data_IF_483538861219
#
_entry.id   IF_483538861219
#
_cell.length_a   1.000
_cell.length_b   1.000
_cell.length_c   1.000
_cell.angle_alpha   90.00
_cell.angle_beta   90.00
_cell.angle_gamma   90.00
#
_symmetry.space_group_name_H-M   'P 1'
#
loop_
_entity.id
_entity.type
_entity.pdbx_description
1 polymer ?
#
# COMPACT_ATOMS: atom_id res chain seq x y z
N UNK A 1 11.36 7.80 -17.88
CA UNK A 1 10.57 8.03 -16.93
C UNK A 1 10.39 9.14 -15.82
N UNK A 2 9.69 9.76 -15.96
CA UNK A 2 9.54 11.00 -14.47
C UNK A 2 8.99 10.53 -13.24
N UNK A 3 9.94 9.89 -12.32
CA UNK A 3 8.96 9.87 -10.94
C UNK A 3 8.67 11.09 -10.27
N UNK A 4 8.57 12.13 -10.21
CA UNK A 4 8.41 13.42 -9.33
C UNK A 4 7.03 13.91 -9.37
N UNK A 5 6.93 15.29 -8.74
CA UNK A 5 5.56 15.60 -8.63
C UNK A 5 5.51 16.51 -9.79
N UNK A 6 4.33 16.65 -10.22
CA UNK A 6 3.55 17.37 -11.21
C UNK A 6 4.41 17.79 -12.83
N UNK A 7 5.36 16.61 -12.93
CA UNK A 7 6.52 16.36 -13.92
C UNK A 7 5.54 16.20 -15.48
N UNK A 8 4.13 15.73 -14.78
CA UNK A 8 3.20 15.42 -16.03
C UNK A 8 1.87 15.86 -16.06
N UNK A 9 1.92 17.32 -15.88
CA UNK A 9 0.94 18.16 -15.69
C UNK A 9 0.06 18.61 -16.95
N UNK A 10 -0.12 17.78 -17.84
CA UNK A 10 -0.20 18.27 -19.35
C UNK A 10 -1.73 19.10 -18.90
N UNK A 11 -2.29 19.60 -17.89
CA UNK A 11 -3.40 20.49 -18.18
C UNK A 11 -3.11 22.02 -17.77
N UNK A 12 -1.63 21.87 -17.76
CA UNK A 12 -0.98 22.67 -17.68
C UNK A 12 -0.61 23.54 -19.22
N UNK A 13 0.00 24.54 -19.37
CA UNK A 13 0.75 24.97 -20.72
C UNK A 13 2.02 24.92 -20.84
N UNK A 14 2.57 24.39 -19.79
CA UNK A 14 4.21 24.16 -19.90
C UNK A 14 4.50 22.93 -18.50
N UNK A 15 5.12 21.75 -18.99
CA UNK A 15 5.26 20.71 -17.66
C UNK A 15 6.13 20.01 -18.48
N UNK A 16 7.10 19.13 -17.76
CA UNK A 16 8.43 18.60 -18.24
C UNK A 16 8.38 17.35 -18.90
N UNK A 17 7.48 16.71 -18.98
CA UNK A 17 7.11 15.56 -19.89
C UNK A 17 6.55 16.14 -21.07
N UNK A 18 5.53 17.10 -21.63
CA UNK A 18 5.35 17.83 -22.42
C UNK A 18 6.79 18.64 -23.65
N UNK A 19 8.04 19.05 -22.89
CA UNK A 19 8.73 19.97 -23.16
C UNK A 19 9.62 18.61 -23.33
N UNK A 20 9.91 17.35 -23.68
CA UNK A 20 10.82 16.18 -23.73
C UNK A 20 9.73 15.58 -24.71
N UNK A 21 8.65 15.36 -25.22
CA UNK A 21 7.87 14.80 -25.85
C UNK A 21 7.84 15.97 -27.56
N UNK A 22 7.98 17.16 -27.10
CA UNK A 22 7.26 18.11 -28.47
C UNK A 22 7.98 19.59 -28.61
N UNK A 23 9.30 18.70 -28.38
CA UNK A 23 10.73 19.72 -28.63
C UNK A 23 11.74 18.90 -29.90
N UNK A 24 11.98 19.56 -30.51
CA UNK A 24 12.98 18.76 -31.61
C UNK A 24 14.17 18.18 -31.17
N UNK A 25 13.38 17.02 -30.06
CA UNK A 25 14.79 16.02 -29.80
C UNK A 25 14.36 14.76 -30.39
N UNK A 26 14.66 13.78 -29.59
CA UNK A 26 14.55 12.23 -30.37
C UNK A 26 13.58 11.44 -29.15
N UNK A 27 13.06 12.16 -28.11
CA UNK A 27 12.28 11.33 -27.04
C UNK A 27 11.31 11.07 -28.28
N UNK A 28 10.67 9.40 -27.95
CA UNK A 28 9.81 8.91 -28.51
C UNK A 28 8.44 8.95 -27.46
N UNK A 29 8.82 8.68 -26.14
CA UNK A 29 7.57 8.26 -25.06
C UNK A 29 8.40 9.05 -23.92
N UNK A 30 7.35 9.60 -23.12
CA UNK A 30 7.94 10.06 -21.48
C UNK A 30 6.41 9.51 -21.08
N UNK A 31 6.77 9.23 -20.01
CA UNK A 31 5.69 9.11 -18.33
C UNK A 31 5.89 9.64 -17.40
N UNK A 32 4.98 10.68 -16.72
CA UNK A 32 5.00 12.10 -15.78
C UNK A 32 3.85 11.40 -15.06
N UNK A 33 3.91 12.46 -13.63
CA UNK A 33 2.94 12.04 -12.94
C UNK A 33 2.01 13.34 -12.69
N UNK A 34 0.85 13.91 -13.18
CA UNK A 34 0.21 15.00 -12.60
C UNK A 34 -0.46 15.38 -11.32
N UNK A 35 0.40 14.68 -10.02
CA UNK A 35 0.01 15.29 -9.19
C UNK A 35 0.99 14.52 -8.08
N UNK A 36 1.36 15.12 -7.24
CA UNK A 36 2.45 14.90 -5.84
C UNK A 36 2.30 13.70 -5.96
N UNK A 37 3.52 13.17 -6.16
CA UNK A 37 3.90 11.56 -5.52
C UNK A 37 4.38 11.21 -4.84
N UNK A 38 4.32 10.80 -3.59
CA UNK A 38 4.91 10.21 -2.57
C UNK A 38 5.54 9.20 -2.67
N UNK A 39 7.36 10.01 -2.79
CA UNK A 39 8.90 9.03 -2.84
C UNK A 39 8.43 7.57 -2.29
N UNK A 40 7.75 7.34 -1.68
CA UNK A 40 7.36 6.28 -0.71
C UNK A 40 6.66 4.70 -1.59
N UNK A 41 5.96 5.42 -2.98
CA UNK A 41 5.26 4.24 -3.49
C UNK A 41 6.17 3.56 -4.56
N UNK A 42 6.01 2.82 -4.63
CA UNK A 42 6.56 1.92 -5.72
C UNK A 42 6.07 1.93 -6.95
N UNK A 43 6.69 2.76 -7.62
CA UNK A 43 6.28 3.49 -8.90
C UNK A 43 6.87 3.09 -10.17
N UNK A 44 8.26 2.40 -9.76
CA UNK A 44 8.96 1.51 -10.86
C UNK A 44 8.71 0.00 -10.57
N UNK A 45 7.70 -0.54 -10.61
CA UNK A 45 7.39 -1.93 -10.32
C UNK A 45 7.46 -2.56 -11.75
N UNK A 46 7.98 -3.55 -12.03
CA UNK A 46 8.21 -4.43 -13.19
C UNK A 46 8.71 -3.54 -14.72
N UNK A 47 9.99 -2.39 -13.97
CA UNK A 47 10.47 -1.89 -14.68
C UNK A 47 11.22 -2.46 -16.41
N UNK A 48 11.42 -3.65 -15.75
CA UNK A 48 12.37 -4.75 -16.48
C UNK A 48 11.84 -5.68 -17.47
N UNK A 49 10.27 -5.50 -17.48
CA UNK A 49 9.83 -5.75 -18.54
C UNK A 49 9.84 -4.98 -19.85
N UNK A 50 10.10 -3.75 -19.70
CA UNK A 50 10.62 -3.27 -21.32
C UNK A 50 11.89 -3.81 -21.70
N UNK A 51 12.83 -4.12 -20.97
CA UNK A 51 13.84 -4.58 -21.34
C UNK A 51 13.87 -5.91 -22.23
N UNK A 52 12.36 -6.97 -21.94
CA UNK A 52 11.92 -7.86 -22.60
C UNK A 52 11.04 -7.09 -23.74
N UNK A 53 11.21 -6.13 -24.03
CA UNK A 53 10.17 -5.55 -25.38
C UNK A 53 8.54 -5.57 -25.03
N UNK A 54 8.17 -5.47 -23.84
CA UNK A 54 7.23 -5.19 -23.66
C UNK A 54 6.62 -3.24 -23.88
N UNK A 55 5.72 -3.54 -24.70
CA UNK A 55 4.91 -1.81 -25.12
C UNK A 55 5.46 -0.62 -23.93
N UNK A 56 5.71 -0.06 -24.21
CA UNK A 56 5.56 1.34 -23.25
C UNK A 56 3.96 1.72 -23.09
N UNK A 57 2.91 1.66 -23.67
CA UNK A 57 1.44 1.78 -23.24
C UNK A 57 1.01 0.43 -22.50
N UNK A 58 1.48 -0.65 -22.90
CA UNK A 58 1.22 -1.92 -22.16
C UNK A 58 2.12 -2.42 -19.95
N UNK A 59 3.31 -1.46 -20.81
CA UNK A 59 3.81 -1.40 -19.03
C UNK A 59 3.27 -0.44 -18.19
N UNK A 60 2.81 0.97 -18.80
CA UNK A 60 1.95 1.70 -17.97
C UNK A 60 0.42 1.37 -17.36
N UNK A 61 -0.42 0.57 -18.51
CA UNK A 61 -1.39 0.06 -17.63
C UNK A 61 -1.50 -1.16 -16.75
N UNK A 62 -0.16 -1.82 -16.94
CA UNK A 62 0.58 -2.58 -15.49
C UNK A 62 0.47 -1.90 -14.42
N UNK A 63 1.22 -0.95 -14.73
CA UNK A 63 1.41 -0.05 -12.88
C UNK A 63 0.62 0.43 -12.35
N UNK A 64 -0.64 0.94 -12.96
CA UNK A 64 -1.97 0.88 -12.19
C UNK A 64 -2.11 1.94 -11.46
N UNK A 65 -0.94 3.68 -12.12
CA UNK A 65 -1.08 4.85 -11.17
C UNK A 65 -2.10 5.51 -11.71
N UNK A 66 -3.00 5.98 -10.96
CA UNK A 66 -4.20 7.17 -11.85
C UNK A 66 -3.55 8.67 -11.88
N UNK A 67 -2.03 8.28 -11.27
CA UNK A 67 -1.71 9.87 -11.73
C UNK A 67 -0.43 9.55 -12.72
N UNK A 68 0.21 8.90 -13.13
CA UNK A 68 0.91 8.38 -13.98
C UNK A 68 0.27 8.25 -15.80
N UNK A 69 0.39 9.38 -15.96
CA UNK A 69 0.43 8.97 -17.58
C UNK A 69 1.07 9.17 -18.66
N UNK A 70 1.02 8.32 -19.56
CA UNK A 70 1.95 8.50 -20.93
C UNK A 70 2.21 9.29 -21.58
N UNK A 71 2.99 9.99 -22.36
CA UNK A 71 2.89 11.06 -23.30
C UNK A 71 3.86 10.36 -24.83
N UNK A 72 3.20 10.66 -25.80
CA UNK A 72 4.02 10.37 -27.12
C UNK A 72 3.47 8.73 -27.60
N UNK A 73 4.57 8.07 -28.11
CA UNK A 73 4.36 6.83 -28.75
C UNK A 73 4.02 5.85 -27.95
N UNK A 74 2.42 4.98 -27.62
CA UNK A 74 2.04 4.00 -26.55
C UNK A 74 2.96 2.53 -27.22
N UNK A 75 2.80 2.53 -28.81
CA UNK A 75 3.50 1.20 -29.20
C UNK A 75 5.09 1.22 -28.87
N UNK A 76 5.68 2.22 -28.94
CA UNK A 76 7.01 2.14 -28.39
C UNK A 76 7.75 1.08 -27.85
N UNK A 77 8.55 0.03 -28.11
CA UNK A 77 9.45 -0.90 -27.41
C UNK A 77 10.65 -0.62 -27.75
N UNK A 78 11.68 -0.66 -26.21
CA UNK A 78 13.08 -1.51 -26.68
C UNK A 78 13.23 -2.85 -27.22
N UNK A 79 14.44 -2.94 -28.40
CA UNK A 79 14.85 -4.39 -28.27
C UNK A 79 15.04 -5.26 -27.28
N UNK A 80 14.41 -6.22 -27.28
CA UNK A 80 14.38 -7.31 -25.97
C UNK A 80 16.03 -7.72 -25.96
N UNK A 81 16.25 -8.02 -24.56
CA UNK A 81 17.54 -8.75 -24.18
C UNK A 81 17.92 -9.83 -25.22
N UNK A 82 16.55 -10.44 -24.75
CA UNK A 82 16.72 -12.20 -25.46
C UNK A 82 15.13 -12.44 -26.30
N UNK A 83 15.32 -12.98 -27.72
CA UNK A 83 14.12 -13.17 -28.51
C UNK A 83 12.99 -13.76 -27.75
N UNK A 84 11.64 -13.00 -27.06
CA UNK A 84 10.55 -13.89 -26.87
C UNK A 84 9.65 -13.22 -27.53
N UNK A 85 8.00 -13.74 -26.89
CA UNK A 85 7.13 -13.38 -27.08
C UNK A 85 6.07 -12.45 -26.09
N UNK A 86 6.39 -12.25 -25.03
CA UNK A 86 5.77 -11.65 -23.71
C UNK A 86 5.37 -10.93 -24.48
N UNK A 87 5.26 -9.69 -25.18
CA UNK A 87 4.76 -8.36 -25.36
C UNK A 87 3.43 -8.57 -25.80
N UNK A 88 3.62 -10.17 -26.82
CA UNK A 88 2.00 -10.48 -27.46
C UNK A 88 1.26 -11.12 -26.62
N UNK A 89 1.76 -12.08 -25.78
CA UNK A 89 1.60 -13.02 -24.72
C UNK A 89 0.70 -12.39 -23.43
N UNK A 90 1.17 -10.95 -23.25
CA UNK A 90 0.09 -10.61 -22.11
C UNK A 90 -1.38 -10.55 -22.81
N UNK A 91 -1.40 -10.59 -23.70
CA UNK A 91 -2.23 -10.19 -24.87
C UNK A 91 -3.50 -11.56 -25.36
N UNK A 92 -2.73 -12.50 -25.62
CA UNK A 92 -3.02 -13.74 -26.59
C UNK A 92 -3.82 -14.11 -25.20
N UNK A 93 -2.85 -14.47 -24.25
CA UNK A 93 -2.55 -15.72 -22.73
C UNK A 93 -3.47 -14.69 -21.64
N UNK A 94 -3.83 -13.43 -21.83
CA UNK A 94 -4.33 -12.96 -20.82
C UNK A 94 -5.15 -13.77 -19.44
N UNK A 95 -5.93 -14.38 -20.17
CA UNK A 95 -7.18 -15.48 -19.10
C UNK A 95 -5.89 -17.11 -18.97
N UNK A 96 -4.86 -17.65 -20.11
CA UNK A 96 -4.62 -18.58 -19.76
C UNK A 96 -3.12 -19.26 -18.57
N UNK A 97 -4.46 -19.37 -17.43
CA UNK A 97 -4.08 -19.96 -15.93
C UNK A 97 -2.56 -20.67 -15.95
N UNK A 98 -2.22 -21.73 -17.02
CA UNK A 98 -1.34 -23.01 -17.55
C UNK A 98 -0.12 -22.27 -17.88
N UNK A 99 -0.25 -21.30 -18.54
CA UNK A 99 0.86 -20.79 -19.30
C UNK A 99 1.63 -19.25 -18.54
N UNK A 100 0.26 -18.82 -17.31
CA UNK A 100 1.00 -17.97 -16.47
C UNK A 100 1.68 -18.86 -15.27
N UNK A 101 1.27 -20.08 -15.16
CA UNK A 101 1.96 -20.88 -13.90
C UNK A 101 3.37 -21.39 -14.27
N UNK A 102 3.47 -21.31 -16.04
CA UNK A 102 4.62 -21.76 -16.34
C UNK A 102 5.73 -20.56 -15.60
N UNK A 103 5.28 -19.23 -15.84
CA UNK A 103 5.88 -18.09 -15.62
C UNK A 103 6.23 -17.61 -14.86
N UNK A 104 6.04 -18.26 -13.72
CA UNK A 104 6.23 -17.88 -12.19
C UNK A 104 7.79 -18.37 -11.80
N UNK A 105 8.31 -19.34 -12.44
CA UNK A 105 9.59 -19.97 -12.46
C UNK A 105 10.49 -18.88 -13.33
N UNK A 106 10.06 -18.31 -13.81
CA UNK A 106 11.03 -17.00 -14.53
C UNK A 106 12.58 -17.01 -13.66
N UNK A 107 13.68 -17.17 -14.46
CA UNK A 107 14.83 -16.34 -14.11
C UNK A 107 14.61 -15.12 -13.68
N UNK A 108 13.71 -14.12 -14.33
CA UNK A 108 14.00 -12.98 -13.92
C UNK A 108 12.64 -12.22 -13.38
N UNK A 109 12.99 -11.58 -12.12
CA UNK A 109 12.05 -10.93 -11.41
C UNK A 109 10.76 -10.23 -11.75
N UNK A 110 10.73 -9.55 -12.83
CA UNK A 110 9.41 -9.04 -12.98
C UNK A 110 8.35 -9.81 -14.01
N UNK A 111 9.38 -10.96 -14.79
CA UNK A 111 8.39 -11.86 -15.92
C UNK A 111 7.47 -12.34 -14.13
N UNK A 112 8.05 -12.70 -13.18
CA UNK A 112 7.41 -13.75 -12.53
C UNK A 112 6.36 -13.08 -11.70
N UNK A 113 6.84 -11.58 -11.15
CA UNK A 113 5.34 -10.91 -10.67
C UNK A 113 4.19 -10.18 -11.92
N UNK A 114 4.33 -10.05 -12.99
CA UNK A 114 3.91 -10.44 -13.86
C UNK A 114 2.92 -11.30 -14.08
N UNK A 115 3.60 -12.66 -13.84
CA UNK A 115 2.64 -13.84 -13.92
C UNK A 115 1.55 -14.03 -12.81
N UNK A 116 2.33 -13.69 -11.41
CA UNK A 116 1.58 -13.52 -10.13
C UNK A 116 -0.10 -12.53 -10.40
N UNK A 117 0.35 -11.77 -11.40
CA UNK A 117 -0.66 -10.43 -11.21
C UNK A 117 -1.44 -11.29 -12.17
N UNK A 118 -1.05 -11.38 -13.22
CA UNK A 118 -2.05 -11.96 -14.58
C UNK A 118 -2.99 -13.25 -13.80
N UNK A 119 -2.43 -13.99 -13.09
CA UNK A 119 -3.04 -15.21 -12.26
C UNK A 119 -3.83 -14.38 -11.52
N UNK A 120 -3.48 -13.65 -10.79
CA UNK A 120 -4.67 -12.90 -9.28
C UNK A 120 -5.79 -12.21 -10.19
N UNK A 121 -5.63 -11.72 -11.87
CA UNK A 121 -6.89 -11.03 -12.38
C UNK A 121 -7.77 -11.77 -13.26
N UNK A 122 -7.44 -13.28 -13.17
CA UNK A 122 -8.13 -14.40 -13.63
C UNK A 122 -8.61 -15.22 -12.63
N UNK A 123 -8.28 -14.65 -11.35
CA UNK A 123 -8.58 -15.43 -10.29
C UNK A 123 -10.26 -15.18 -9.57
N UNK A 124 -11.16 -15.41 -10.23
CA UNK A 124 -12.54 -15.09 -10.13
C UNK A 124 -13.05 -15.47 -8.63
N UNK A 125 -12.45 -17.19 -7.84
CA UNK A 125 -12.65 -17.36 -7.19
C UNK A 125 -12.28 -17.40 -5.85
N UNK A 126 -10.81 -16.86 -6.20
CA UNK A 126 -10.22 -16.28 -4.94
C UNK A 126 -9.26 -17.52 -4.79
N UNK A 127 -8.71 -18.40 -5.69
CA UNK A 127 -8.10 -19.51 -4.97
C UNK A 127 -6.74 -19.65 -4.84
N UNK A 128 -6.22 -18.44 -4.94
CA UNK A 128 -4.64 -17.88 -5.91
C UNK A 128 -3.72 -18.06 -4.74
N UNK A 129 -4.41 -17.80 -3.23
CA UNK A 129 -4.01 -16.50 -2.06
C UNK A 129 -2.88 -17.81 -1.83
N UNK A 130 -2.98 -18.85 -1.13
CA UNK A 130 -1.96 -19.73 -0.65
C UNK A 130 -0.39 -19.95 -1.67
N UNK A 131 -0.80 -19.88 -2.56
CA UNK A 131 0.30 -19.71 -4.07
C UNK A 131 1.00 -18.35 -3.93
N UNK A 132 0.36 -17.23 -3.25
CA UNK A 132 0.98 -15.96 -3.34
C UNK A 132 1.68 -15.88 -2.15
N UNK A 133 1.15 -16.91 -0.83
CA UNK A 133 1.89 -16.52 0.09
C UNK A 133 3.27 -17.94 0.44
N UNK A 134 3.18 -18.68 -0.24
CA UNK A 134 4.15 -19.70 -0.69
C UNK A 134 5.33 -18.85 -1.76
N UNK A 135 4.88 -17.98 -2.86
CA UNK A 135 5.77 -17.27 -3.29
C UNK A 135 6.74 -16.23 -2.70
N UNK A 136 5.79 -15.70 -1.62
CA UNK A 136 6.37 -14.69 -0.45
C UNK A 136 7.60 -15.47 0.30
N UNK A 137 7.65 -16.27 0.53
CA UNK A 137 8.40 -17.35 1.46
C UNK A 137 9.43 -17.66 0.87
N UNK A 138 9.33 -18.20 -0.49
CA UNK A 138 10.04 -19.17 -1.45
C UNK A 138 11.27 -18.38 -1.95
N UNK A 139 10.94 -16.72 -2.75
CA UNK A 139 11.23 -16.09 -3.90
C UNK A 139 12.84 -15.44 -2.74
N UNK A 140 13.85 -15.54 -3.48
CA UNK A 140 14.88 -14.82 -3.52
C UNK A 140 14.96 -12.80 -4.22
N UNK A 141 13.56 -12.48 -4.81
CA UNK A 141 13.60 -11.61 -5.21
C UNK A 141 12.61 -10.42 -4.20
N UNK A 142 13.04 -9.84 -3.72
CA UNK A 142 12.50 -8.72 -2.96
C UNK A 142 11.32 -7.83 -3.70
N UNK A 143 11.53 -7.78 -5.55
CA UNK A 143 10.37 -7.00 -5.93
C UNK A 143 9.08 -8.37 -6.40
N UNK A 144 9.89 -9.48 -5.88
CA UNK A 144 8.66 -10.76 -6.22
C UNK A 144 7.93 -10.29 -4.72
N UNK A 145 8.60 -10.71 -3.70
CA UNK A 145 7.75 -10.74 -2.10
C UNK A 145 6.93 -9.60 -2.06
N UNK A 146 7.37 -8.49 -2.56
CA UNK A 146 6.60 -7.23 -2.79
C UNK A 146 5.49 -7.46 -3.51
N UNK A 147 5.38 -7.82 -4.69
CA UNK A 147 4.42 -7.90 -5.62
C UNK A 147 3.12 -9.30 -4.60
N UNK A 148 3.74 -10.10 -4.21
CA UNK A 148 3.19 -10.75 -3.41
C UNK A 148 2.20 -10.75 -2.56
N UNK A 149 2.68 -9.48 -1.35
CA UNK A 149 2.24 -9.28 -0.75
C UNK A 149 0.87 -7.89 -1.07
N UNK A 150 1.42 -7.37 -2.28
CA UNK A 150 0.23 -6.43 -3.08
C UNK A 150 -0.71 -7.20 -3.21
N UNK A 151 -0.59 -8.22 -3.91
CA UNK A 151 -1.93 -9.08 -4.34
C UNK A 151 -2.63 -9.86 -3.27
N UNK A 152 -2.25 -10.54 -2.07
CA UNK A 152 -2.41 -10.89 -0.65
C UNK A 152 -3.46 -9.76 -0.42
N UNK A 153 -3.09 -8.66 -0.80
CA UNK A 153 -4.23 -7.54 0.08
C UNK A 153 -5.60 -7.39 -0.68
N UNK A 154 -5.60 -8.23 -1.95
CA UNK A 154 -6.75 -8.64 -2.61
C UNK A 154 -7.84 -9.37 -1.83
N UNK A 155 -7.56 -10.42 -1.20
CA UNK A 155 -7.93 -11.24 -1.07
C UNK A 155 -8.55 -11.63 0.75
N UNK A 156 -7.50 -10.61 1.94
CA UNK A 156 -7.76 -10.64 2.99
C UNK A 156 -8.37 -11.91 3.71
N UNK A 157 -7.65 -12.84 3.45
CA UNK A 157 -7.92 -14.02 3.97
C UNK A 157 -6.08 -13.90 5.17
N UNK A 158 -6.17 -15.28 6.08
CA UNK A 158 -5.47 -16.00 7.18
C UNK A 158 -3.64 -15.94 6.24
N UNK A 159 -3.87 -15.96 5.02
CA UNK A 159 -2.82 -15.86 3.82
C UNK A 159 -2.54 -14.72 4.08
N UNK A 160 -2.75 -13.75 3.53
CA UNK A 160 -2.70 -12.57 3.99
C UNK A 160 -2.24 -12.02 5.47
N UNK A 161 -2.41 -11.94 6.40
CA UNK A 161 -2.45 -11.77 7.98
C UNK A 161 -1.11 -12.57 8.20
N UNK A 162 -0.71 -13.72 7.39
CA UNK A 162 0.69 -14.26 8.16
C UNK A 162 2.05 -13.63 7.29
N UNK A 163 1.39 -13.36 5.98
CA UNK A 163 2.49 -12.40 5.33
C UNK A 163 2.62 -11.09 5.78
N UNK A 164 2.05 -10.97 6.30
CA UNK A 164 1.93 -9.41 6.65
C UNK A 164 2.88 -9.56 8.23
N UNK A 165 2.61 -10.65 8.73
CA UNK A 165 3.73 -11.08 10.19
C UNK A 165 4.52 -11.28 9.66
N UNK A 166 5.27 -12.00 9.20
CA UNK A 166 6.45 -12.17 8.38
C UNK A 166 6.99 -11.24 7.93
N UNK A 167 6.52 -10.20 6.94
CA UNK A 167 6.44 -9.12 6.00
C UNK A 167 6.85 -8.09 6.96
N UNK A 168 6.36 -7.93 8.15
CA UNK A 168 6.62 -6.65 9.25
C UNK A 168 8.91 -7.03 9.35
N UNK A 169 9.03 -7.83 9.56
CA UNK A 169 10.29 -8.49 9.49
C UNK A 169 11.69 -8.78 8.43
N UNK A 170 10.62 -8.46 6.99
CA UNK A 170 11.45 -8.52 5.88
C UNK A 170 12.76 -8.00 5.62
N UNK A 171 13.77 -8.80 5.33
CA UNK A 171 14.88 -7.79 5.07
C UNK A 171 15.27 -6.90 4.05
N UNK A 172 13.99 -6.69 3.01
CA UNK A 172 13.88 -5.34 2.26
C UNK A 172 13.08 -4.63 2.87
N UNK A 173 13.42 -3.67 2.89
CA UNK A 173 12.69 -2.11 3.84
C UNK A 173 11.16 -1.64 3.08
N UNK A 174 10.93 -1.94 1.99
CA UNK A 174 9.96 -1.77 1.27
C UNK A 174 8.89 -2.62 1.92
N UNK A 175 9.45 -4.15 1.63
CA UNK A 175 8.12 -4.96 2.11
C UNK A 175 8.04 -4.82 3.40
N UNK A 176 9.20 -4.89 4.62
CA UNK A 176 8.31 -4.24 6.57
C UNK A 176 7.93 -2.97 5.79
N UNK A 177 8.27 -2.23 5.33
CA UNK A 177 7.21 -0.88 5.36
C UNK A 177 5.85 -1.02 5.12
N UNK A 178 5.57 -1.74 3.45
CA UNK A 178 4.19 -2.20 3.39
C UNK A 178 3.70 -2.87 3.92
N UNK A 179 4.35 -3.99 4.51
CA UNK A 179 3.22 -5.19 5.73
C UNK A 179 2.79 -4.03 6.80
N UNK A 180 3.75 -2.80 7.54
CA UNK A 180 3.41 -2.68 8.43
C UNK A 180 1.90 -1.75 8.46
N UNK A 181 2.03 -0.75 6.80
CA UNK A 181 0.92 0.22 6.18
C UNK A 181 -0.23 -0.84 6.56
N UNK A 182 0.00 -2.04 5.58
CA UNK A 182 -1.37 -2.64 5.68
C UNK A 182 -1.54 -3.51 6.74
N UNK A 183 -0.72 -4.05 7.56
CA UNK A 183 -1.57 -4.13 9.10
C UNK A 183 -2.41 -3.27 9.95
N UNK A 184 -1.65 -1.99 9.87
CA UNK A 184 -2.41 -0.78 10.35
C UNK A 184 -4.13 -1.08 9.64
N UNK A 185 -4.29 -0.72 7.94
CA UNK A 185 -5.45 -0.86 7.21
C UNK A 185 -6.17 -1.75 7.64
N UNK A 186 -5.55 -3.21 8.04
CA UNK A 186 -6.46 -4.49 7.88
C UNK A 186 -6.87 -3.92 9.54
N UNK A 187 -6.28 -4.18 10.95
CA UNK A 187 -6.71 -3.95 12.35
C UNK A 187 -7.31 -5.05 12.55
N UNK A 188 -6.66 -6.50 12.31
CA UNK A 188 -6.53 -7.59 13.28
C UNK A 188 -5.63 -7.49 14.47
N UNK A 189 -5.97 -8.11 15.37
CA UNK A 189 -5.50 -7.87 16.61
C UNK A 189 -3.79 -8.79 16.67
N UNK A 190 -4.09 -9.96 15.80
CA UNK A 190 -3.20 -11.06 16.10
C UNK A 190 -1.62 -10.22 15.64
N UNK A 191 -1.68 -9.54 14.58
CA UNK A 191 -0.60 -8.43 14.43
C UNK A 191 -0.16 -7.60 15.23
N UNK A 192 -0.75 -7.55 16.04
CA UNK A 192 -0.26 -6.32 17.25
C UNK A 192 1.37 -6.74 17.56
N UNK A 193 1.59 -7.96 18.28
CA UNK A 193 3.05 -8.43 18.90
C UNK A 193 4.10 -8.08 17.64
N UNK A 194 3.96 -8.71 16.08
CA UNK A 194 4.54 -8.28 15.33
C UNK A 194 4.69 -6.77 15.01
N UNK A 195 3.82 -6.08 15.13
CA UNK A 195 3.92 -4.38 14.79
C UNK A 195 4.72 -3.96 15.72
N UNK A 196 4.40 -3.96 16.93
CA UNK A 196 5.65 -3.78 18.24
C UNK A 196 7.31 -3.89 18.10
N UNK A 197 7.16 -5.24 17.70
CA UNK A 197 8.19 -6.03 17.70
C UNK A 197 9.19 -5.06 16.75
N UNK A 198 8.54 -5.21 15.33
CA UNK A 198 8.93 -4.26 14.23
C UNK A 198 9.07 -2.99 14.63
N UNK A 199 8.41 -2.21 15.13
CA UNK A 199 8.99 -0.85 15.59
C UNK A 199 10.06 -0.49 16.79
N UNK A 200 10.22 -2.06 17.50
CA UNK A 200 11.37 -1.77 18.58
C UNK A 200 12.92 -2.24 17.79
N UNK A 201 12.78 -3.46 17.45
CA UNK A 201 13.90 -3.96 16.58
C UNK A 201 14.08 -3.14 15.55
N UNK A 202 13.61 -2.59 14.60
CA UNK A 202 14.08 -1.98 13.23
C UNK A 202 14.82 -0.29 13.64
N UNK A 203 15.00 0.01 14.51
CA UNK A 203 15.57 1.15 15.20
C UNK A 203 16.71 1.59 14.18
N UNK A 204 16.93 1.22 13.19
CA UNK A 204 17.99 1.76 11.98
C UNK A 204 17.38 1.89 10.55
N UNK A 205 15.71 1.57 10.66
CA UNK A 205 14.85 1.48 9.54
C UNK A 205 14.25 2.66 9.82
N UNK A 206 14.38 4.09 9.76
CA UNK A 206 13.35 4.95 10.22
C UNK A 206 12.10 4.87 9.78
N UNK A 207 11.67 4.73 8.39
CA UNK A 207 10.44 4.72 7.70
C UNK A 207 9.76 2.84 8.33
N UNK A 208 10.46 2.08 8.62
CA UNK A 208 9.80 0.55 9.30
C UNK A 208 8.98 1.17 10.21
N UNK A 209 9.97 2.22 11.29
CA UNK A 209 9.49 2.54 12.59
C UNK A 209 8.15 3.52 12.30
N UNK A 210 8.72 4.60 11.47
CA UNK A 210 7.28 5.52 11.33
C UNK A 210 5.81 4.90 10.92
N UNK A 211 6.19 4.12 9.98
CA UNK A 211 4.90 3.10 9.03
C UNK A 211 4.30 2.16 10.23
N UNK A 212 5.10 1.83 10.73
CA UNK A 212 4.88 0.89 12.08
C UNK A 212 4.16 1.41 13.32
N UNK A 213 4.88 2.83 13.49
CA UNK A 213 3.78 3.36 14.57
C UNK A 213 2.49 4.29 14.40
N UNK A 214 2.75 4.35 13.07
CA UNK A 214 1.07 5.31 12.29
C UNK A 214 0.01 3.77 12.52
N UNK A 215 0.51 2.45 12.56
CA UNK A 215 -0.19 1.52 12.02
C UNK A 215 -0.86 1.21 13.77
N UNK A 216 0.76 1.26 15.13
CA UNK A 216 -0.50 0.80 15.98
C UNK A 216 -1.05 2.16 16.49
N UNK A 217 -1.53 3.38 15.67
CA UNK A 217 -2.39 4.69 16.20
C UNK A 217 -3.60 4.30 15.55
N UNK A 218 -3.73 3.23 14.35
CA UNK A 218 -5.03 2.57 14.31
C UNK A 218 -5.97 1.72 14.82
N UNK A 219 -5.17 1.32 16.40
CA UNK A 219 -5.62 0.11 17.48
C UNK A 219 -6.51 0.90 18.60
N UNK A 220 -6.84 0.03 18.97
CA UNK A 220 -7.66 0.70 20.24
C UNK A 220 -6.35 0.95 21.41
N UNK A 221 -6.20 2.14 21.70
CA UNK A 221 -4.79 2.39 22.83
C UNK A 221 -4.17 1.02 24.01
N UNK A 222 -5.77 0.60 24.58
CA UNK A 222 -5.70 -0.46 25.85
C UNK A 222 -4.87 -2.04 25.17
N UNK A 223 -5.07 -1.62 23.79
CA UNK A 223 -4.37 -2.89 23.53
C UNK A 223 -2.97 -2.65 22.98
N UNK A 224 -3.07 -1.61 22.35
CA UNK A 224 -1.62 -1.34 22.29
C UNK A 224 -0.52 -1.27 23.43
N UNK A 225 -0.59 -0.47 24.36
CA UNK A 225 -0.34 -0.56 25.50
C UNK A 225 -0.04 -1.84 26.47
N UNK A 226 -1.29 -2.45 26.31
CA UNK A 226 -0.82 -3.83 26.68
C UNK A 226 0.14 -4.76 25.64
N UNK A 227 -0.10 -4.50 24.75
CA UNK A 227 0.76 -5.29 23.95
C UNK A 227 2.21 -5.12 24.15
N UNK A 228 2.88 -3.52 24.20
CA UNK A 228 3.95 -3.15 24.28
C UNK A 228 4.67 -4.04 25.89
N UNK A 229 4.00 -3.57 27.11
CA UNK A 229 3.90 -4.35 28.10
C UNK A 229 4.02 -5.52 28.19
N UNK A 230 3.68 -6.50 27.07
CA UNK A 230 4.11 -7.91 27.04
C UNK A 230 5.45 -7.96 26.69
N UNK A 231 5.47 -7.33 25.57
CA UNK A 231 6.38 -7.27 24.76
C UNK A 231 8.02 -6.92 25.81
N UNK A 232 7.92 -5.85 26.46
CA UNK A 232 9.07 -5.40 27.34
C UNK A 232 9.25 -6.30 28.84
N UNK A 233 8.49 -7.03 28.99
CA UNK A 233 8.23 -8.03 29.86
C UNK A 233 8.83 -9.58 29.53
N UNK A 234 9.03 -9.72 28.66
CA UNK A 234 9.77 -11.00 27.60
C UNK A 234 10.67 -10.70 26.78
N UNK A 235 11.02 -9.31 27.09
CA UNK A 235 13.22 -8.94 26.65
C UNK A 235 13.71 -8.30 27.62
N UNK A 236 14.81 -9.10 27.66
CA UNK A 236 16.54 -7.92 28.55
C UNK A 236 17.13 -7.15 27.68
N UNK A 237 16.57 -5.89 27.78
CA UNK A 237 17.28 -4.83 27.40
C UNK A 237 17.99 -3.99 28.08
N UNK A 238 19.00 -3.20 27.77
CA UNK A 238 19.46 -2.40 28.65
C UNK A 238 18.58 -0.96 28.11
N UNK A 239 18.23 -0.26 29.35
CA UNK A 239 17.12 1.02 29.05
C UNK A 239 15.53 0.56 29.18
N UNK A 240 15.33 -0.62 28.87
CA UNK A 240 13.92 -0.96 28.45
C UNK A 240 13.24 0.41 29.23
N UNK A 241 13.05 0.42 30.23
CA UNK A 241 12.17 1.17 30.97
C UNK A 241 12.02 2.81 30.39
N UNK A 242 13.22 3.33 29.80
CA UNK A 242 13.66 4.55 29.00
C UNK A 242 13.10 4.55 27.93
N UNK A 243 13.17 3.48 26.81
CA UNK A 243 12.84 2.92 25.91
C UNK A 243 11.52 2.91 25.69
N UNK A 244 10.46 2.47 26.03
CA UNK A 244 9.09 1.74 27.00
C UNK A 244 8.98 3.14 26.87
N UNK A 245 8.87 3.94 28.18
CA UNK A 245 8.21 5.14 28.54
C UNK A 245 8.21 6.14 27.09
N UNK A 246 9.71 6.38 26.66
CA UNK A 246 9.70 7.19 24.86
C UNK A 246 8.60 6.66 23.90
N UNK A 247 8.36 5.70 23.69
CA UNK A 247 7.62 4.65 22.53
C UNK A 247 6.42 5.36 22.79
N UNK A 248 5.55 4.73 24.40
CA UNK A 248 4.41 5.24 25.03
C UNK A 248 4.08 6.62 24.34
N UNK A 249 5.12 7.83 24.93
CA UNK A 249 4.75 8.99 24.51
C UNK A 249 4.86 9.54 23.49
N UNK A 250 5.66 8.66 22.49
CA UNK A 250 4.95 8.82 20.93
C UNK A 250 3.67 8.49 20.62
N UNK A 251 3.39 7.45 20.65
CA UNK A 251 1.69 7.12 20.28
C UNK A 251 0.64 8.39 21.12
N UNK A 252 1.00 8.30 22.33
CA UNK A 252 -0.18 9.03 23.09
C UNK A 252 -0.53 10.47 22.83
N UNK A 253 0.39 10.96 22.06
CA UNK A 253 -0.39 12.59 20.96
C UNK A 253 -1.00 11.52 20.19
N UNK A 254 -0.88 11.04 19.48
CA UNK A 254 -1.68 10.35 18.37
C UNK A 254 -2.88 9.52 19.16
N UNK A 255 -2.79 9.14 20.03
CA UNK A 255 -4.56 8.46 20.83
C UNK A 255 -4.96 9.69 20.93
N UNK A 256 -4.53 10.98 21.50
CA UNK A 256 -5.70 11.42 22.08
C UNK A 256 -5.61 12.90 21.08
N UNK A 257 -5.92 12.73 19.98
CA UNK A 257 -6.15 13.44 18.74
C UNK A 257 -7.02 12.52 18.37
N UNK A 258 -6.71 10.94 17.83
CA UNK A 258 -7.90 10.34 17.55
C UNK A 258 -8.79 10.41 18.77
N UNK A 259 -8.96 10.11 19.84
CA UNK A 259 -10.04 10.69 21.16
C UNK A 259 -11.13 11.69 20.82
N UNK A 260 -9.92 12.80 20.43
CA UNK A 260 -10.65 14.09 20.33
C UNK A 260 -11.18 14.40 19.38
N UNK A 261 -11.25 14.15 17.98
CA UNK A 261 -11.53 13.72 16.72
C UNK A 261 -12.97 13.08 17.30
N UNK A 262 -13.18 11.03 17.65
CA UNK A 262 -14.29 10.59 17.53
C UNK A 262 -15.44 11.17 18.59
N UNK A 263 -14.48 11.92 19.94
CA UNK A 263 -16.01 12.60 20.63
C UNK A 263 -15.87 13.84 19.93
N UNK A 264 -15.73 14.96 18.63
CA UNK A 264 -16.43 16.00 18.29
C UNK A 264 -17.42 15.01 17.53
N UNK A 265 -16.67 14.07 16.80
CA UNK A 265 -17.77 13.88 15.85
C UNK A 265 -19.47 13.08 16.58
N UNK A 266 -19.45 12.42 17.94
CA UNK A 266 -20.30 11.92 18.41
C UNK A 266 -20.98 12.40 19.47
N UNK A 267 -20.80 13.80 19.52
CA UNK A 267 -20.94 14.67 20.48
C UNK A 267 -22.61 15.45 19.33
N UNK A 268 -23.62 15.17 20.04
CA UNK A 268 -24.78 15.37 19.27
C UNK A 268 -25.28 17.23 19.70
N UNK A 269 -24.94 17.49 20.30
CA UNK A 269 -25.09 19.05 21.04
C UNK A 269 -23.83 20.08 20.22
N UNK A 270 -22.57 19.68 19.86
CA UNK A 270 -21.52 20.54 18.94
C UNK A 270 -22.15 20.59 17.47
N UNK A 271 -21.98 22.00 16.95
CA UNK A 271 -22.07 22.62 15.88
C UNK A 271 -21.92 21.45 14.41
N UNK A 272 -22.98 21.65 13.91
CA UNK A 272 -23.20 20.32 12.46
C UNK A 272 -21.81 20.61 11.77
N UNK A 273 -21.38 21.74 11.35
CA UNK A 273 -19.93 22.01 11.34
C UNK A 273 -18.73 21.63 11.73
N UNK A 274 -18.73 21.32 12.42
CA UNK A 274 -17.47 20.72 13.58
C UNK A 274 -17.72 19.39 13.81
N UNK A 275 -18.86 18.68 13.15
CA UNK A 275 -19.23 17.28 13.53
C UNK A 275 -18.74 16.68 11.94
N UNK A 276 -19.16 17.50 10.75
CA UNK A 276 -18.66 17.35 9.84
C UNK A 276 -17.56 17.88 9.12
N UNK A 277 -16.61 18.30 10.04
CA UNK A 277 -14.97 18.62 10.19
C UNK A 277 -14.34 17.05 10.54
N UNK A 278 -14.97 16.90 11.71
CA UNK A 278 -14.30 15.70 12.72
C UNK A 278 -14.73 14.40 11.68
N UNK A 279 -15.54 14.36 10.57
CA UNK A 279 -16.23 12.93 10.14
C UNK A 279 -15.04 13.01 8.77
N UNK A 280 -14.69 14.31 8.09
CA UNK A 280 -13.52 14.41 7.31
C UNK A 280 -12.45 13.91 7.88
N UNK A 281 -12.60 14.14 8.75
CA UNK A 281 -10.55 14.08 9.28
C UNK A 281 -10.77 12.77 9.49
N UNK A 282 -11.33 11.99 9.45
CA UNK A 282 -11.32 10.09 10.22
C UNK A 282 -11.28 9.60 9.16
N UNK A 283 -12.20 9.71 7.53
CA UNK A 283 -12.37 9.41 5.87
C UNK A 283 -10.87 9.14 5.97
N UNK A 284 -9.75 9.73 6.46
CA UNK A 284 -8.21 8.92 6.07
C UNK A 284 -7.61 8.10 7.22
N UNK A 285 -8.45 7.41 7.69
CA UNK A 285 -8.06 6.64 8.83
C UNK A 285 -9.20 4.88 9.29
N UNK A 286 -8.71 3.95 9.22
CA UNK A 286 -9.51 2.73 9.14
C UNK A 286 -9.35 2.18 10.79
N UNK A 287 -10.12 3.35 11.35
CA UNK A 287 -10.36 3.28 12.94
C UNK A 287 -11.54 1.81 12.95
N UNK A 288 -11.13 0.39 12.72
CA UNK A 288 -12.03 -0.45 13.02
C UNK A 288 -13.20 -0.82 14.32
N UNK A 289 -11.95 -0.29 15.16
CA UNK A 289 -13.28 -0.44 16.78
C UNK A 289 -13.96 0.83 16.95
N UNK A 290 -14.11 1.90 15.93
CA UNK A 290 -15.49 2.72 16.03
C UNK A 290 -16.29 2.54 14.99
N UNK A 291 -16.19 1.70 13.91
CA UNK A 291 -17.14 1.14 13.40
C UNK A 291 -18.78 1.26 13.37
N UNK A 292 -18.98 0.50 14.82
CA UNK A 292 -20.41 0.22 15.38
C UNK A 292 -20.72 1.91 15.52
N UNK A 293 -19.90 2.59 15.77
CA UNK A 293 -20.58 4.13 16.08
C UNK A 293 -20.58 4.94 14.86
N UNK A 294 -19.79 4.74 14.17
CA UNK A 294 -20.18 5.65 12.86
C UNK A 294 -21.32 5.15 12.11
N UNK A 295 -21.86 3.63 12.05
CA UNK A 295 -22.82 3.21 11.71
C UNK A 295 -24.15 3.52 12.24
N UNK A 296 -24.16 3.62 13.93
CA UNK A 296 -25.12 4.39 14.43
C UNK A 296 -25.27 5.82 14.33
N UNK A 297 -24.54 6.32 13.87
CA UNK A 297 -24.29 7.75 13.62
C UNK A 297 -25.03 7.84 12.19
N UNK A 298 -25.15 7.33 11.08
CA UNK A 298 -25.78 7.11 9.98
C UNK A 298 -27.11 6.92 10.57
N UNK A 299 -27.54 5.78 11.07
CA UNK A 299 -28.63 4.87 10.73
C UNK A 299 -29.51 5.80 11.90
N UNK A 300 -28.99 6.69 12.72
CA UNK A 300 -29.82 7.60 13.85
C UNK A 300 -30.28 8.82 13.26
N UNK A 301 -31.66 9.30 13.08
CA UNK A 301 -32.28 10.03 12.17
C UNK A 301 -32.37 11.15 13.10
N UNK A 302 -32.18 11.39 14.16
CA UNK A 302 -32.01 12.29 15.15
C UNK A 302 -30.95 13.04 14.84
N UNK A 303 -29.74 12.61 13.80
CA UNK A 303 -28.87 13.35 13.88
C UNK A 303 -28.80 13.80 12.30
N UNK A 304 -28.27 15.45 11.61
CA UNK A 304 -29.08 16.09 10.70
C UNK A 304 -28.29 14.83 9.40
N UNK A 305 -29.28 15.57 8.43
CA UNK A 305 -29.25 14.57 7.32
C UNK A 305 -27.56 14.55 6.64
N UNK A 306 -27.46 16.00 6.80
CA UNK A 306 -25.39 16.29 6.19
C UNK A 306 -24.60 15.69 7.19
N UNK A 307 -24.78 15.61 8.18
CA UNK A 307 -24.10 14.19 9.15
C UNK A 307 -23.90 13.56 8.70
N UNK A 308 -24.65 12.80 8.25
CA UNK A 308 -25.57 11.38 8.14
C UNK A 308 -24.68 10.71 6.76
N UNK A 309 -25.12 11.98 5.68
CA UNK A 309 -24.37 11.53 4.42
C UNK A 309 -23.12 11.39 4.49
N UNK A 310 -22.05 12.81 4.77
CA UNK A 310 -20.67 12.87 5.18
C UNK A 310 -19.93 11.50 5.98
N UNK A 311 -20.61 10.69 7.07
CA UNK A 311 -20.51 10.04 7.49
C UNK A 311 -20.63 8.62 6.83
N UNK A 312 -21.60 8.82 5.92
CA UNK A 312 -21.62 7.42 5.19
C UNK A 312 -20.50 7.54 3.68
N UNK A 313 -19.71 8.74 3.35
CA UNK A 313 -18.73 9.03 2.58
C UNK A 313 -17.51 8.57 2.90
N UNK A 314 -17.57 9.00 4.31
CA UNK A 314 -16.14 8.50 5.08
C UNK A 314 -16.11 7.43 5.45
N UNK A 315 -16.61 6.28 5.28
CA UNK A 315 -16.90 5.03 5.72
C UNK A 315 -16.20 4.08 3.99
#
# INVERSE_FOLDING_TARGET
MFDACYNGSFHENDYIAGQYIFNDGQTLVAQGNTRNVLQDRWTIEMIGLLSHGVRAGQYNKLIVSLEGHLFGDPTFRFAPIEANTLSTDITIHKDDKAYWKNLLNSPYADVQSLAMRMLADADTQKELSPLLLKKYRESGFNTVRMEAIKLLSRYQDDNFIEALREGLNDTYEMVARQSAIYAGFVGDDSLLPAIVEALVEHNERLRVQMSANKALSLYPKEKVEKTIEDFYAKVDRLNENEEKKRLLRSLERMFVQEAKVHQTLMDVAAPEAKRISAIRNVRNYTFHFHVDDYLNVIRDAGNPQEVRVVMAEAL
#
